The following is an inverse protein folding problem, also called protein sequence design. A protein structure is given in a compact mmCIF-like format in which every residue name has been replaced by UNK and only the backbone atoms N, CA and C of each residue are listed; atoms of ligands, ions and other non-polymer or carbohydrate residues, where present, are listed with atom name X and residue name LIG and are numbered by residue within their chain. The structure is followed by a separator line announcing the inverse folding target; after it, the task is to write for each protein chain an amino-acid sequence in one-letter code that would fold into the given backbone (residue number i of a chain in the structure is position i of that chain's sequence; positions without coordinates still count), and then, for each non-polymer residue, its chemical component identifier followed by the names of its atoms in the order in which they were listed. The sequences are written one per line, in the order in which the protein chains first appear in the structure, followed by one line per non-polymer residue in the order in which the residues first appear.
data_IF_329879140090
#
_entry.id   IF_329879140090
#
_cell.length_a   1.000
_cell.length_b   1.000
_cell.length_c   1.000
_cell.angle_alpha   90.00
_cell.angle_beta   90.00
_cell.angle_gamma   90.00
#
_symmetry.space_group_name_H-M   'P 1'
#
loop_
_entity.id
_entity.type
_entity.pdbx_description
1 polymer ?
#
# COMPACT_ATOMS: atom_id res chain seq x y z
N UNK A 1 9.30 25.00 1.64
CA UNK A 1 7.82 24.53 0.67
C UNK A 1 7.59 23.21 0.54
N UNK A 2 9.00 23.08 0.09
CA UNK A 2 9.24 21.48 -0.44
C UNK A 2 9.66 20.61 1.09
N UNK A 3 10.00 21.62 2.37
CA UNK A 3 10.31 20.98 3.36
C UNK A 3 9.06 20.28 3.90
N UNK A 4 7.96 20.82 4.06
CA UNK A 4 6.43 20.48 4.31
C UNK A 4 6.21 19.32 3.86
N UNK A 5 6.49 19.09 2.09
CA UNK A 5 5.89 17.92 1.68
C UNK A 5 6.80 16.68 2.10
N UNK A 6 7.97 16.79 2.08
CA UNK A 6 9.26 15.93 2.63
C UNK A 6 8.67 15.60 3.97
N UNK A 7 8.64 16.13 4.80
CA UNK A 7 8.26 16.23 6.15
C UNK A 7 6.73 15.65 6.72
N UNK A 8 5.93 15.45 5.53
CA UNK A 8 4.70 14.82 5.82
C UNK A 8 4.76 13.34 5.15
N UNK A 9 5.55 13.45 4.02
CA UNK A 9 5.87 11.88 3.62
C UNK A 9 6.95 10.98 4.28
N UNK A 10 7.96 11.63 5.07
CA UNK A 10 8.36 11.31 6.08
C UNK A 10 7.43 10.58 7.76
N UNK A 11 6.60 11.52 7.92
CA UNK A 11 5.16 11.52 9.24
C UNK A 11 4.83 9.93 8.58
N UNK A 12 4.23 10.08 7.22
CA UNK A 12 3.44 8.96 6.85
C UNK A 12 4.23 7.59 6.69
N UNK A 13 5.41 8.00 6.35
CA UNK A 13 6.43 6.51 6.46
C UNK A 13 5.82 5.74 7.70
N UNK A 14 6.63 6.71 8.71
CA UNK A 14 7.12 6.46 10.49
C UNK A 14 5.05 5.89 10.56
N UNK A 15 4.00 6.40 10.25
CA UNK A 15 2.52 6.24 10.87
C UNK A 15 2.71 4.80 10.18
N UNK A 16 3.02 4.68 8.85
CA UNK A 16 2.45 3.51 7.65
C UNK A 16 2.62 2.18 8.49
N UNK A 17 3.63 1.84 9.31
CA UNK A 17 4.17 0.81 9.79
C UNK A 17 2.79 0.20 10.95
N UNK A 18 2.11 1.45 11.54
CA UNK A 18 0.75 1.17 12.27
C UNK A 18 -0.66 1.22 11.71
N UNK A 19 -0.52 1.45 10.71
CA UNK A 19 -1.39 2.46 9.77
C UNK A 19 -2.61 1.56 8.89
N UNK A 20 -3.17 2.38 7.93
CA UNK A 20 -4.57 1.80 6.98
C UNK A 20 -3.97 2.04 5.55
N UNK A 21 -2.58 1.41 5.42
CA UNK A 21 -2.13 1.81 4.14
C UNK A 21 -2.56 1.03 3.25
N UNK A 22 -2.65 -0.16 3.70
CA UNK A 22 -2.88 -1.45 2.90
C UNK A 22 -4.52 -1.40 2.49
N UNK A 23 -5.26 -1.40 3.75
CA UNK A 23 -6.85 -0.82 2.93
C UNK A 23 -7.31 0.11 2.66
N UNK A 24 -6.45 0.90 2.69
CA UNK A 24 -6.69 2.18 1.74
C UNK A 24 -6.31 2.56 0.48
N UNK A 25 -5.33 1.65 0.27
CA UNK A 25 -4.97 1.21 -1.31
C UNK A 25 -5.84 0.58 -1.99
N UNK A 26 -6.16 -0.68 -1.11
CA UNK A 26 -7.31 -1.89 -1.49
C UNK A 26 -8.59 -1.12 -1.76
N UNK A 27 -8.91 -0.44 -0.63
CA UNK A 27 -10.16 0.39 -1.17
C UNK A 27 -10.20 1.20 -2.09
N UNK A 28 -9.34 1.93 -2.68
CA UNK A 28 -9.42 2.49 -4.11
C UNK A 28 -9.72 1.50 -5.31
N UNK A 29 -8.83 0.58 -5.10
CA UNK A 29 -9.43 -0.22 -6.20
C UNK A 29 -10.24 -0.95 -5.95
N UNK A 30 -11.59 -1.27 -5.32
CA UNK A 30 -13.02 -1.15 -5.10
C UNK A 30 -13.66 -0.04 -5.53
N UNK A 31 -13.82 0.65 -5.38
CA UNK A 31 -14.05 2.09 -5.95
C UNK A 31 -13.78 2.77 -7.29
N UNK A 32 -13.00 1.91 -8.31
CA UNK A 32 -12.41 2.17 -9.59
C UNK A 32 -13.11 2.50 -10.31
N UNK A 33 -13.68 3.44 -11.08
CA UNK A 33 -13.75 3.80 -12.18
C UNK A 33 -13.78 2.88 -13.46
N UNK A 34 -14.61 2.77 -14.38
CA UNK A 34 -13.97 1.86 -15.73
C UNK A 34 -12.73 2.78 -16.22
N UNK A 35 -13.21 3.75 -16.33
CA UNK A 35 -12.33 4.77 -17.07
C UNK A 35 -10.75 4.72 -16.24
N UNK A 36 -10.79 5.04 -15.11
CA UNK A 36 -9.49 4.37 -14.36
C UNK A 36 -8.75 3.16 -14.36
N UNK A 37 -9.44 2.66 -14.69
CA UNK A 37 -9.35 0.89 -14.75
C UNK A 37 -8.51 0.84 -16.23
N UNK A 38 -9.26 1.24 -16.82
CA UNK A 38 -8.78 1.19 -18.63
C UNK A 38 -7.01 2.33 -18.55
N UNK A 39 -7.49 3.11 -18.23
CA UNK A 39 -6.08 4.19 -17.52
C UNK A 39 -4.69 3.44 -17.18
N UNK A 40 -5.15 2.19 -16.56
CA UNK A 40 -4.28 1.51 -16.06
C UNK A 40 -3.54 2.00 -14.41
N UNK A 41 -4.74 2.22 -14.04
CA UNK A 41 -4.73 2.29 -12.28
C UNK A 41 -4.37 1.55 -11.42
N UNK A 42 -3.24 1.59 -10.35
CA UNK A 42 -2.68 0.30 -9.94
C UNK A 42 -2.78 0.41 -8.29
N UNK A 43 -2.74 -0.94 -7.79
CA UNK A 43 -2.08 -0.61 -6.52
C UNK A 43 -0.65 -1.41 -6.42
N UNK A 44 0.39 -0.67 -5.37
CA UNK A 44 1.47 -1.09 -5.09
C UNK A 44 1.59 -1.55 -3.81
N UNK A 45 2.45 -2.85 -3.53
CA UNK A 45 2.78 -3.08 -2.48
C UNK A 45 4.51 -2.93 -2.12
N UNK A 46 4.92 -2.48 -1.55
CA UNK A 46 6.46 -2.07 -1.45
C UNK A 46 7.05 -2.00 -0.12
N UNK A 47 7.91 -2.37 -0.19
CA UNK A 47 8.97 -2.19 1.38
C UNK A 47 9.83 -0.84 0.98
N UNK A 48 9.70 -0.12 2.35
CA UNK A 48 10.15 1.76 2.24
C UNK A 48 10.94 1.84 3.37
N UNK A 49 11.45 2.16 3.17
CA UNK A 49 12.67 2.92 4.13
C UNK A 49 12.14 4.03 5.47
N UNK A 50 12.09 3.41 6.82
CA UNK A 50 11.59 4.58 7.84
C UNK A 50 12.54 5.84 7.88
N UNK A 51 11.78 6.75 8.54
CA UNK A 51 12.56 7.94 8.84
C UNK A 51 12.55 7.95 10.67
N UNK A 52 13.25 8.66 11.37
CA UNK A 52 13.47 9.08 12.56
C UNK A 52 13.69 7.31 13.63
N UNK A 53 12.60 7.27 14.34
CA UNK A 53 12.89 6.31 15.12
C UNK A 53 12.69 4.58 13.92
N UNK A 54 12.60 4.43 13.14
CA UNK A 54 12.30 3.73 12.03
C UNK A 54 13.75 3.63 11.28
N UNK A 55 14.66 4.87 11.24
CA UNK A 55 15.63 5.25 10.47
C UNK A 55 16.59 3.59 9.99
N UNK A 56 16.62 3.59 8.73
CA UNK A 56 17.23 2.26 7.85
C UNK A 56 16.66 1.09 8.22
N UNK A 57 14.98 0.95 8.69
CA UNK A 57 14.29 -0.02 8.69
C UNK A 57 13.45 -0.61 7.52
N UNK A 58 13.26 -1.29 7.11
CA UNK A 58 12.44 -1.83 5.86
C UNK A 58 10.78 -2.01 6.25
N UNK A 59 9.62 -1.70 5.87
CA UNK A 59 8.84 -2.50 6.12
C UNK A 59 7.69 -1.98 5.00
N UNK A 60 6.78 -3.17 4.89
CA UNK A 60 5.92 -3.11 4.08
C UNK A 60 4.81 -2.09 4.09
N UNK A 61 4.79 -1.51 2.58
CA UNK A 61 3.40 -0.05 2.20
C UNK A 61 3.10 -0.33 1.18
N UNK A 62 1.53 -0.10 1.03
CA UNK A 62 1.05 0.28 0.09
C UNK A 62 0.48 1.52 -0.56
N UNK A 63 0.11 1.44 -1.62
CA UNK A 63 -0.03 3.15 -2.66
C UNK A 63 -0.35 2.61 -3.69
N UNK A 64 -1.46 3.88 -4.76
CA UNK A 64 -1.98 3.64 -5.49
C UNK A 64 -0.94 4.49 -6.71
N UNK A 65 -1.03 4.15 -7.63
CA UNK A 65 -0.24 4.72 -8.83
C UNK A 65 -0.93 5.01 -10.52
N UNK A 66 -0.79 5.95 -11.20
CA UNK A 66 -1.43 5.68 -12.08
C UNK A 66 -0.06 6.77 -12.90
N UNK A 67 0.08 6.17 -14.32
CA UNK A 67 1.13 6.64 -15.03
C UNK A 67 2.42 7.32 -13.75
N UNK A 68 2.90 8.38 -14.18
CA UNK A 68 4.10 8.78 -13.32
C UNK A 68 4.21 9.46 -12.07
N UNK A 69 2.53 9.14 -11.59
CA UNK A 69 1.72 9.76 -10.44
C UNK A 69 2.08 8.67 -9.68
N UNK A 70 1.97 9.22 -8.38
CA UNK A 70 1.26 7.74 -6.90
C UNK A 70 0.67 8.64 -6.07
N UNK A 71 -0.14 8.11 -5.97
CA UNK A 71 -2.11 8.67 -4.85
C UNK A 71 -1.49 7.76 -3.58
N UNK A 72 -1.21 8.40 -2.43
CA UNK A 72 -0.74 7.34 -1.12
C UNK A 72 -2.00 8.60 -0.23
N UNK A 73 -3.16 7.74 0.23
CA UNK A 73 -4.32 8.74 1.15
C UNK A 73 -3.97 8.41 2.43
N UNK A 74 -3.53 7.26 2.74
CA UNK A 74 -3.15 6.44 4.18
C UNK A 74 -3.12 7.40 5.16
N UNK A 75 -3.67 6.97 6.15
CA UNK A 75 -3.35 8.13 7.85
C UNK A 75 -3.88 9.40 7.65
N UNK A 76 -4.95 9.49 6.65
CA UNK A 76 -5.74 10.58 6.34
C UNK A 76 -5.16 12.19 5.61
N UNK A 77 -3.77 11.66 5.02
CA UNK A 77 -3.04 12.09 4.07
C UNK A 77 -3.42 12.57 2.62
N UNK A 78 -3.51 13.34 2.12
CA UNK A 78 -3.78 13.33 0.63
C UNK A 78 -1.94 13.67 0.18
N UNK A 79 -1.85 12.47 -0.50
CA UNK A 79 0.01 12.48 -1.43
C UNK A 79 -0.39 12.51 -2.70
N UNK A 80 -0.09 13.19 -3.44
CA UNK A 80 0.02 12.66 -4.68
C UNK A 80 1.23 13.61 -5.16
N UNK A 81 1.97 12.82 -6.07
CA UNK A 81 3.53 13.19 -6.08
C UNK A 81 3.98 12.40 -7.31
N UNK A 82 5.29 13.00 -7.90
CA UNK A 82 5.48 11.71 -9.10
C UNK A 82 6.23 10.88 -8.95
N UNK A 83 6.47 9.94 -9.56
CA UNK A 83 6.51 8.15 -9.08
C UNK A 83 7.94 8.14 -8.96
N UNK A 84 9.04 9.03 -9.29
CA UNK A 84 10.20 9.00 -9.23
C UNK A 84 10.80 9.42 -7.49
N UNK A 85 10.19 10.40 -7.61
CA UNK A 85 10.34 11.78 -6.44
C UNK A 85 10.12 10.73 -5.09
N UNK A 86 9.07 10.02 -5.35
CA UNK A 86 8.26 8.76 -4.22
C UNK A 86 9.15 8.24 -4.02
N UNK A 87 9.68 7.55 -5.11
CA UNK A 87 10.13 6.30 -4.94
C UNK A 87 11.22 6.30 -4.24
N UNK A 88 12.37 7.69 -4.84
CA UNK A 88 13.71 8.22 -4.31
C UNK A 88 13.71 8.40 -2.48
N UNK A 89 12.36 9.17 -2.32
CA UNK A 89 12.02 9.47 -0.57
C UNK A 89 11.69 8.13 0.22
N UNK A 90 11.27 7.14 -0.52
CA UNK A 90 10.72 5.70 0.28
C UNK A 90 11.73 4.78 -0.07
N UNK A 91 12.53 4.94 -0.47
CA UNK A 91 13.70 3.93 -0.81
C UNK A 91 13.45 2.68 -1.58
N UNK A 92 12.44 3.22 -2.45
CA UNK A 92 11.62 2.24 -3.39
C UNK A 92 12.53 1.94 -4.70
N UNK A 93 12.64 0.56 -4.63
CA UNK A 93 13.10 -0.27 -6.00
C UNK A 93 12.66 -1.16 -6.67
N UNK A 94 11.34 -0.59 -7.37
CA UNK A 94 11.13 -1.44 -8.41
C UNK A 94 11.59 -3.19 -9.17
N UNK A 95 12.90 -2.93 -8.97
CA UNK A 95 13.78 -4.48 -9.34
C UNK A 95 14.00 -5.61 -8.40
N UNK A 96 13.67 -4.71 -7.62
CA UNK A 96 14.00 -5.67 -6.21
C UNK A 96 13.33 -6.41 -5.70
N UNK A 97 13.46 -7.20 -6.29
CA UNK A 97 12.44 -8.79 -6.08
C UNK A 97 12.19 -9.39 -4.72
N UNK A 98 10.90 -9.28 -4.72
CA UNK A 98 10.09 -9.52 -3.42
C UNK A 98 10.06 -8.66 -2.52
N UNK A 99 10.19 -7.20 -2.90
CA UNK A 99 10.26 -5.96 -2.60
C UNK A 99 9.36 -4.75 -3.19
N UNK A 100 9.05 -5.53 -4.18
CA UNK A 100 7.54 -4.73 -4.96
C UNK A 100 6.82 -5.51 -5.94
N UNK A 101 5.82 -5.27 -5.96
CA UNK A 101 4.79 -5.89 -6.60
C UNK A 101 3.66 -4.97 -6.81
N UNK A 102 2.94 -4.72 -8.28
CA UNK A 102 2.15 -4.02 -8.94
C UNK A 102 0.70 -4.93 -9.27
N UNK A 103 -0.16 -4.20 -8.51
CA UNK A 103 -1.56 -5.61 -9.21
C UNK A 103 -2.79 -4.00 -9.68
N UNK A 104 -2.99 -4.57 -10.66
CA UNK A 104 -4.24 -4.10 -11.87
C UNK A 104 -5.22 -4.70 -10.55
N UNK A 105 -6.26 -3.55 -11.18
CA UNK A 105 -7.85 -4.07 -10.85
C UNK A 105 -8.28 -5.04 -10.09
N UNK A 106 -8.26 -5.80 -11.13
CA UNK A 106 -8.80 -7.77 -11.54
C UNK A 106 -7.86 -8.22 -10.42
N UNK A 107 -6.43 -8.08 -10.55
CA UNK A 107 -5.42 -8.63 -9.55
C UNK A 107 -5.54 -8.36 -8.18
N UNK A 108 -5.95 -7.44 -7.83
CA UNK A 108 -6.31 -6.69 -6.65
C UNK A 108 -7.72 -7.33 -5.74
N UNK A 109 -8.59 -6.90 -6.88
CA UNK A 109 -9.94 -7.72 -6.18
C UNK A 109 -9.80 -9.48 -6.61
N UNK A 110 -8.97 -10.19 -7.26
CA UNK A 110 -8.55 -11.57 -6.79
C UNK A 110 -8.09 -12.03 -5.66
N UNK A 111 -6.69 -11.36 -5.29
CA UNK A 111 -6.03 -10.96 -4.29
C UNK A 111 -6.84 -11.46 -2.41
N UNK A 112 -7.49 -10.02 -3.28
CA UNK A 112 -8.77 -9.59 -1.71
C UNK A 112 -9.41 -11.20 -1.48
N UNK A 113 -9.96 -11.41 -2.61
CA UNK A 113 -11.22 -12.59 -2.29
C UNK A 113 -10.45 -13.92 -2.28
N UNK A 114 -9.76 -14.08 -2.45
CA UNK A 114 -8.46 -15.28 -2.08
C UNK A 114 -7.90 -15.19 -0.41
N UNK A 115 -7.17 -14.41 -0.25
CA UNK A 115 -6.56 -14.27 1.11
C UNK A 115 -7.84 -13.35 2.22
N UNK A 116 -8.81 -12.94 2.02
CA UNK A 116 -9.61 -12.50 2.80
C UNK A 116 -8.76 -11.11 3.71
N UNK A 117 -7.88 -10.92 3.28
CA UNK A 117 -6.80 -9.37 3.95
C UNK A 117 -6.32 -8.33 2.87
N UNK A 118 -6.28 -7.34 3.28
CA UNK A 118 -6.25 -6.27 2.59
C UNK A 118 -4.43 -5.87 1.94
N UNK A 119 -3.80 -7.11 2.35
CA UNK A 119 -2.25 -7.57 1.89
C UNK A 119 -1.57 -7.04 2.81
N UNK A 120 -0.29 -7.37 3.18
CA UNK A 120 0.45 -7.84 1.96
C UNK A 120 0.26 -9.67 1.41
N UNK A 121 0.04 -9.77 0.33
CA UNK A 121 0.68 -10.80 -0.35
C UNK A 121 1.57 -11.22 -0.97
N UNK A 122 2.14 -10.78 -1.36
CA UNK A 122 3.46 -11.18 -2.43
C UNK A 122 4.58 -10.72 -2.01
N UNK A 123 4.44 -9.89 -1.37
CA UNK A 123 6.02 -9.33 -0.55
C UNK A 123 6.54 -10.22 0.17
N UNK A 124 7.86 -10.43 -0.30
CA UNK A 124 9.13 -11.32 0.58
C UNK A 124 8.52 -10.62 2.05
N UNK A 125 8.13 -11.07 3.01
CA UNK A 125 8.04 -10.36 4.60
C UNK A 125 9.50 -10.75 5.34
N UNK A 126 9.91 -11.47 4.70
CA UNK A 126 11.58 -11.85 5.25
C UNK A 126 12.63 -11.01 5.28
N UNK A 127 12.16 -9.86 4.74
CA UNK A 127 12.69 -8.44 4.05
C UNK A 127 12.35 -7.65 5.22
N UNK A 128 11.50 -7.45 5.70
CA UNK A 128 10.72 -6.34 6.49
C UNK A 128 11.64 -6.14 8.30
N UNK A 129 11.86 -5.57 8.53
CA UNK A 129 13.16 -5.30 9.73
C UNK A 129 12.15 -5.46 11.21
N UNK A 130 12.87 -6.09 11.96
CA UNK A 130 12.56 -7.00 13.05
C UNK A 130 11.28 -5.75 14.01
N UNK A 131 10.23 -5.84 13.84
CA UNK A 131 8.70 -5.44 14.35
C UNK A 131 8.05 -5.97 15.55
N UNK A 132 8.31 -5.70 16.78
CA UNK A 132 7.87 -6.37 18.44
C UNK A 132 6.86 -7.33 17.55
N UNK A 133 6.63 -8.46 18.35
CA UNK A 133 5.27 -9.37 18.39
C UNK A 133 4.20 -8.53 18.13
N UNK A 134 3.70 -7.62 19.14
CA UNK A 134 2.40 -7.29 20.04
C UNK A 134 1.88 -6.25 18.28
N UNK A 135 2.83 -5.58 17.89
CA UNK A 135 2.33 -4.64 16.50
C UNK A 135 1.96 -5.32 15.36
N UNK A 136 2.74 -6.75 15.46
CA UNK A 136 2.54 -7.73 14.27
C UNK A 136 0.94 -8.10 14.38
N UNK A 137 0.41 -8.61 15.98
CA UNK A 137 -0.47 -8.98 15.66
C UNK A 137 -1.87 -7.74 15.83
N UNK A 138 -1.50 -6.76 16.40
CA UNK A 138 -2.20 -5.50 15.67
C UNK A 138 -2.36 -5.37 14.32
N UNK A 139 -1.30 -5.47 13.41
CA UNK A 139 -1.48 -5.13 11.56
C UNK A 139 -2.38 -6.04 11.20
N UNK A 140 -1.98 -7.73 11.70
CA UNK A 140 -2.82 -8.45 11.09
C UNK A 140 -4.23 -8.45 11.44
N UNK A 141 -4.66 -7.43 12.78
CA UNK A 141 -6.09 -7.18 13.19
C UNK A 141 -7.12 -6.73 11.97
N UNK A 142 -6.25 -5.41 11.80
CA UNK A 142 -6.16 -4.34 10.98
C UNK A 142 -6.56 -4.41 9.67
N UNK A 143 -5.93 -5.69 9.17
CA UNK A 143 -5.66 -5.99 7.61
C UNK A 143 -6.68 -6.75 7.28
N UNK A 144 -7.72 -7.28 8.29
CA UNK A 144 -8.95 -8.28 8.41
C UNK A 144 -9.76 -7.65 7.14
N UNK A 145 -10.79 -7.87 6.13
CA UNK A 145 -11.70 -7.42 5.27
C UNK A 145 -12.59 -8.31 6.23
N UNK A 146 -13.76 -7.17 6.14
CA UNK A 146 -14.86 -7.62 6.52
C UNK A 146 -16.03 -8.39 5.63
N UNK A 147 -17.08 -9.21 6.53
CA UNK A 147 -17.61 -10.29 5.40
C UNK A 147 -18.46 -9.29 4.34
N UNK A 148 -19.16 -8.10 4.81
CA UNK A 148 -19.41 -7.53 4.09
C UNK A 148 -18.93 -6.92 2.61
N UNK A 149 -17.97 -6.51 3.14
CA UNK A 149 -17.50 -6.01 2.11
C UNK A 149 -16.10 -7.16 1.44
N UNK A 150 -16.35 -8.42 1.59
CA UNK A 150 -15.85 -9.43 0.60
C UNK A 150 -16.81 -9.66 -0.10
N UNK A 151 -17.92 -9.98 0.38
CA UNK A 151 -19.02 -10.05 -0.75
C UNK A 151 -19.68 -8.92 -1.48
N UNK A 152 -19.25 -7.78 -1.59
CA UNK A 152 -18.89 -6.92 -2.68
C UNK A 152 -17.73 -7.27 -3.27
N UNK A 153 -16.62 -8.16 -2.94
CA UNK A 153 -15.57 -8.19 -4.18
C UNK A 153 -15.95 -9.18 -4.93
N UNK A 154 -16.51 -10.13 -3.98
CA UNK A 154 -17.10 -11.60 -4.99
C UNK A 154 -18.42 -11.01 -6.14
N UNK A 155 -18.94 -10.05 -6.24
CA UNK A 155 -20.00 -9.25 -6.48
C UNK A 155 -19.45 -8.93 -7.67
N UNK A 156 -18.16 -8.15 -7.87
CA UNK A 156 -17.73 -7.36 -8.55
C UNK A 156 -16.80 -8.41 -9.17
N UNK A 157 -16.24 -9.29 -8.81
CA UNK A 157 -15.67 -10.43 -10.08
C UNK A 157 -16.54 -11.53 -10.27
N UNK A 158 -17.60 -11.73 -9.92
CA UNK A 158 -18.59 -12.38 -10.75
C UNK A 158 -18.91 -11.20 -11.72
N UNK A 159 -19.53 -10.67 -11.67
CA UNK A 159 -20.25 -8.94 -12.32
C UNK A 159 -19.45 -8.79 -13.66
#
# INVERSE_FOLDING_TARGET
MWNGKMKRFKSFITEAKMGDCFEVAGRAMLKLDPKMEKAGYKMVHAFVHGEGELEGRRFGHAFNMLGDLVFDNSNGNKVMMRKEKYFDQGGIDPKDRGAYVEYDAEESLLQMAKYHHWGPWDLNMSLEEEIPDEQREIGKKKLKISPKILQTIKDKIDG
#
